data_IF_241653391183
#
_entry.id   IF_241653391183
#
_cell.length_a   1.000
_cell.length_b   1.000
_cell.length_c   1.000
_cell.angle_alpha   90.00
_cell.angle_beta   90.00
_cell.angle_gamma   90.00
#
_symmetry.space_group_name_H-M   'P 1'
#
loop_
_entity.id
_entity.type
_entity.pdbx_description
1 polymer ?
#
# COMPACT_ATOMS: atom_id res chain seq x y z
N UNK A 1 -22.35 -17.39 16.20
CA UNK A 1 -21.27 -16.67 15.27
C UNK A 1 -19.90 -16.64 16.22
N UNK A 2 -18.74 -17.09 15.79
CA UNK A 2 -17.28 -16.89 16.75
C UNK A 2 -17.41 -15.14 16.48
N UNK A 3 -16.99 -14.71 18.19
CA UNK A 3 -16.41 -13.79 18.47
C UNK A 3 -15.07 -14.15 18.41
N UNK A 4 -14.15 -14.23 17.32
CA UNK A 4 -12.64 -14.55 17.25
C UNK A 4 -11.88 -14.57 16.24
N UNK A 5 -11.97 -14.13 15.10
CA UNK A 5 -11.30 -13.86 13.90
C UNK A 5 -11.42 -12.62 13.13
N UNK A 6 -10.79 -11.56 13.35
CA UNK A 6 -10.84 -10.39 12.21
C UNK A 6 -9.96 -10.86 10.92
N UNK A 7 -10.38 -11.24 9.90
CA UNK A 7 -9.79 -11.86 8.82
C UNK A 7 -8.89 -10.71 7.70
N UNK A 8 -7.99 -10.50 8.00
CA UNK A 8 -7.28 -9.30 7.03
C UNK A 8 -7.15 -10.65 5.59
N UNK A 9 -8.09 -9.61 4.61
CA UNK A 9 -7.97 -9.90 3.08
C UNK A 9 -7.55 -9.07 2.21
N UNK A 10 -7.28 -7.93 2.28
CA UNK A 10 -7.32 -6.85 1.30
C UNK A 10 -6.50 -5.61 2.71
N UNK A 11 -5.47 -5.49 1.94
CA UNK A 11 -4.15 -4.57 2.46
C UNK A 11 -3.49 -3.43 2.38
N UNK A 12 -3.78 -2.35 2.37
CA UNK A 12 -3.21 -1.13 1.82
C UNK A 12 -1.76 -0.58 2.42
N UNK A 13 -1.06 -0.35 1.51
CA UNK A 13 0.42 -0.02 1.85
C UNK A 13 0.20 1.95 1.10
N UNK A 14 0.62 2.57 2.46
CA UNK A 14 1.02 3.93 1.54
C UNK A 14 2.40 4.45 1.96
N UNK A 15 2.82 4.98 0.60
CA UNK A 15 4.35 4.58 0.75
C UNK A 15 4.81 3.85 0.21
N UNK A 16 5.70 3.92 -1.80
CA UNK A 16 6.19 3.03 -2.36
C UNK A 16 7.49 2.64 -1.98
N UNK A 17 8.47 3.09 -0.97
CA UNK A 17 9.86 3.66 -1.04
C UNK A 17 10.46 2.00 -0.70
N UNK A 18 11.25 1.41 -0.39
CA UNK A 18 11.75 0.52 -0.39
C UNK A 18 11.46 -0.65 0.73
N UNK A 19 10.97 -0.09 1.74
CA UNK A 19 10.26 -0.14 2.65
C UNK A 19 8.58 -0.64 2.16
N UNK A 20 7.81 0.22 1.92
CA UNK A 20 6.61 -0.21 1.57
C UNK A 20 6.50 -1.28 0.77
N UNK A 21 7.16 -0.95 -0.57
CA UNK A 21 7.40 -1.65 -1.74
C UNK A 21 7.69 -3.50 -0.93
N UNK A 22 8.24 -3.55 -0.33
CA UNK A 22 8.45 -5.07 0.56
C UNK A 22 7.41 -5.36 1.32
N UNK A 23 7.09 -4.53 1.95
CA UNK A 23 5.73 -5.37 3.13
C UNK A 23 4.76 -5.74 2.12
N UNK A 24 4.29 -4.45 0.82
CA UNK A 24 3.42 -5.27 -0.21
C UNK A 24 3.87 -6.01 -0.82
N UNK A 25 5.12 -6.57 -1.23
CA UNK A 25 5.47 -8.15 -1.93
C UNK A 25 5.49 -8.51 -0.85
N UNK A 26 5.70 -8.73 0.41
CA UNK A 26 5.57 -9.86 1.48
C UNK A 26 3.93 -10.11 1.54
N UNK A 27 2.86 -9.12 1.69
CA UNK A 27 1.09 -9.43 1.96
C UNK A 27 1.23 -10.17 0.18
N UNK A 28 1.42 -9.90 -0.25
CA UNK A 28 0.78 -10.67 -2.06
C UNK A 28 1.24 -12.17 -1.35
N UNK A 29 2.96 -12.40 -1.51
CA UNK A 29 2.93 -13.90 -1.19
C UNK A 29 2.33 -14.61 0.05
N UNK A 30 2.22 -13.91 1.02
CA UNK A 30 1.07 -14.54 1.94
C UNK A 30 -0.79 -14.27 1.28
N UNK A 31 -0.68 -14.36 0.19
CA UNK A 31 -2.07 -14.33 -1.09
C UNK A 31 -3.16 -13.48 -0.13
N UNK A 32 -2.53 -12.26 0.37
CA UNK A 32 -3.51 -11.36 0.30
C UNK A 32 -3.65 -10.30 -0.79
N UNK A 33 -4.66 -9.54 -0.65
CA UNK A 33 -4.99 -8.34 -2.14
C UNK A 33 -3.86 -7.25 -1.29
N UNK A 34 -2.94 -6.96 -2.53
CA UNK A 34 -2.64 -5.40 -2.21
C UNK A 34 -2.59 -4.16 -3.06
N UNK A 35 -2.91 -3.49 -2.08
CA UNK A 35 -2.86 -2.02 -2.96
C UNK A 35 -1.78 -1.21 -1.99
N UNK A 36 -0.94 -0.57 -3.33
CA UNK A 36 0.24 0.12 -3.10
C UNK A 36 0.00 1.64 -3.57
N UNK A 37 -0.20 2.59 -2.88
CA UNK A 37 -0.01 3.95 -3.25
C UNK A 37 0.67 4.86 -2.89
N UNK A 38 1.41 6.16 -3.45
CA UNK A 38 2.01 6.68 -3.16
C UNK A 38 1.61 7.90 -3.83
N UNK A 39 2.98 9.00 -4.22
CA UNK A 39 2.33 10.01 -4.39
C UNK A 39 2.18 10.47 -6.11
N UNK A 40 1.29 11.24 -6.48
CA UNK A 40 0.81 11.34 -7.91
C UNK A 40 2.32 11.93 -8.60
N UNK A 41 2.74 11.15 -9.50
CA UNK A 41 4.00 11.48 -10.53
C UNK A 41 3.78 13.43 -11.26
N UNK A 42 4.33 13.54 -11.46
CA UNK A 42 4.65 15.03 -12.41
C UNK A 42 3.94 14.88 -13.65
N UNK A 43 4.56 13.54 -14.09
CA UNK A 43 3.90 13.17 -15.80
C UNK A 43 2.43 12.36 -15.40
N UNK A 44 1.75 13.61 -16.43
CA UNK A 44 0.38 13.51 -16.79
C UNK A 44 0.18 12.35 -17.55
N UNK A 45 0.70 11.65 -18.00
CA UNK A 45 0.48 10.43 -18.70
C UNK A 45 0.69 8.92 -18.17
N UNK A 46 1.43 9.34 -16.42
CA UNK A 46 1.49 8.31 -15.97
C UNK A 46 1.88 8.41 -14.26
N UNK A 47 0.17 8.88 -13.97
CA UNK A 47 0.06 9.45 -12.98
C UNK A 47 0.81 8.69 -11.45
N UNK A 48 0.51 7.60 -11.60
CA UNK A 48 1.17 6.17 -11.00
C UNK A 48 3.07 5.89 -11.04
N UNK A 49 3.53 6.37 -11.87
CA UNK A 49 4.77 6.08 -12.14
C UNK A 49 6.12 5.89 -10.79
N UNK A 50 5.51 6.79 -9.75
CA UNK A 50 6.38 6.73 -8.75
C UNK A 50 5.92 5.06 -7.85
N UNK A 51 4.79 4.60 -8.23
CA UNK A 51 4.31 3.47 -7.41
C UNK A 51 4.85 2.48 -8.36
N UNK A 52 4.73 2.31 -9.66
CA UNK A 52 5.53 1.82 -10.66
C UNK A 52 6.99 1.07 -10.55
N UNK A 53 7.95 2.60 -10.31
CA UNK A 53 9.10 2.57 -10.28
C UNK A 53 9.53 1.70 -9.25
N UNK A 54 8.78 1.56 -7.98
CA UNK A 54 9.06 1.02 -6.80
C UNK A 54 9.39 -0.02 -6.96
N UNK A 55 8.26 -0.55 -7.53
CA UNK A 55 7.94 -2.34 -7.73
C UNK A 55 9.14 -2.80 -8.85
N UNK A 56 9.21 -1.84 -9.83
CA UNK A 56 10.34 -2.72 -10.92
C UNK A 56 11.82 -2.19 -9.97
N UNK A 57 11.90 -1.79 -9.19
CA UNK A 57 13.22 -1.95 -8.61
C UNK A 57 13.34 -2.68 -7.49
N UNK A 58 12.08 -3.09 -6.88
CA UNK A 58 12.39 -4.58 -6.11
C UNK A 58 12.29 -5.80 -6.61
N UNK A 59 12.08 -6.05 -8.29
CA UNK A 59 11.84 -7.08 -8.62
C UNK A 59 13.60 -7.45 -8.93
N UNK A 60 14.21 -6.05 -9.24
CA UNK A 60 15.59 -6.82 -9.41
C UNK A 60 16.64 -6.69 -8.15
N UNK A 61 15.71 -6.36 -7.09
CA UNK A 61 16.93 -6.51 -5.78
C UNK A 61 17.24 -8.13 -5.74
N UNK A 62 18.53 -8.77 -5.12
CA UNK A 62 19.17 -9.66 -4.34
C UNK A 62 19.04 -10.15 -3.61
N UNK A 63 18.12 -11.02 -3.01
CA UNK A 63 17.45 -11.68 -3.72
C UNK A 63 16.13 -11.09 -4.23
N UNK A 64 15.26 -10.84 -4.82
CA UNK A 64 14.07 -9.95 -5.22
C UNK A 64 13.39 -10.72 -3.94
N UNK A 65 12.44 -9.62 -3.39
CA UNK A 65 11.02 -9.87 -2.39
C UNK A 65 9.54 -10.34 -2.68
N UNK A 66 9.63 -11.00 -3.94
CA UNK A 66 8.67 -12.04 -4.19
C UNK A 66 8.83 -13.40 -4.40
N UNK A 67 8.02 -14.06 -4.30
CA UNK A 67 7.99 -15.81 -3.83
C UNK A 67 8.33 -16.43 -5.65
N UNK A 68 7.15 -15.32 -6.13
CA UNK A 68 6.94 -15.48 -8.03
C UNK A 68 7.47 -14.05 -8.44
N UNK A 69 8.36 -13.89 -9.70
CA UNK A 69 8.42 -12.36 -10.48
C UNK A 69 6.69 -11.82 -10.62
N UNK A 70 6.07 -12.98 -11.01
CA UNK A 70 4.41 -12.29 -11.32
C UNK A 70 3.36 -11.58 -10.39
N UNK A 71 3.85 -11.93 -9.43
CA UNK A 71 2.97 -11.80 -7.66
C UNK A 71 3.12 -10.32 -7.97
N UNK A 72 4.06 -9.45 -8.77
CA UNK A 72 4.31 -7.83 -8.77
C UNK A 72 3.34 -7.35 -9.38
N UNK A 73 2.42 -7.95 -10.49
CA UNK A 73 1.94 -7.75 -11.59
C UNK A 73 0.00 -7.68 -10.61
N UNK A 74 0.24 -8.48 -9.24
CA UNK A 74 -1.37 -8.76 -8.24
C UNK A 74 -1.06 -7.40 -7.61
N UNK A 75 -0.12 -6.62 -7.15
CA UNK A 75 -0.56 -5.60 -7.06
C UNK A 75 -1.02 -4.07 -7.34
N UNK A 76 -1.96 -3.86 -7.35
CA UNK A 76 -2.97 -2.98 -7.13
C UNK A 76 -2.09 -1.49 -7.17
N UNK A 77 -1.52 -0.77 -7.87
CA UNK A 77 -0.77 0.26 -8.20
C UNK A 77 -1.87 1.32 -8.69
N UNK A 78 -1.32 2.68 -7.61
CA UNK A 78 -2.35 3.85 -7.33
C UNK A 78 -1.55 5.37 -7.10
N UNK A 79 -1.96 6.20 -7.07
CA UNK A 79 -1.62 7.57 -6.05
C UNK A 79 -2.75 7.91 -4.95
N UNK A 80 -2.00 8.64 -4.16
CA UNK A 80 -2.87 9.50 -3.35
C UNK A 80 -3.70 10.35 -3.76
N UNK A 81 -4.11 10.73 -4.52
CA UNK A 81 -4.70 11.99 -4.92
C UNK A 81 -6.27 11.12 -5.85
N UNK A 82 -5.58 10.15 -6.47
CA UNK A 82 -6.92 9.48 -7.51
C UNK A 82 -7.42 8.69 -6.87
N UNK A 83 -6.70 7.65 -6.09
CA UNK A 83 -7.12 6.47 -5.66
C UNK A 83 -7.28 6.07 -4.27
N UNK A 84 -7.19 7.43 -3.40
CA UNK A 84 -6.98 6.93 -1.99
C UNK A 84 -8.57 6.26 -1.11
N UNK A 85 -10.03 6.75 -1.95
CA UNK A 85 -10.89 6.14 -2.01
C UNK A 85 -10.69 4.07 -1.93
N UNK A 86 -10.17 3.69 -2.40
CA UNK A 86 -9.98 2.66 -2.55
C UNK A 86 -9.40 2.09 -1.17
N UNK A 87 -9.13 2.99 -0.12
CA UNK A 87 -8.82 2.72 1.15
C UNK A 87 -10.37 2.36 2.20
N UNK A 88 -11.35 2.53 1.45
CA UNK A 88 -12.33 2.17 2.07
C UNK A 88 -12.74 0.20 1.95
N UNK A 89 -11.96 -0.20 1.07
CA UNK A 89 -11.97 -1.49 1.03
C UNK A 89 -10.83 -2.29 1.97
N UNK A 90 -10.10 -1.84 2.38
CA UNK A 90 -8.73 -2.34 3.15
C UNK A 90 -9.41 -2.42 4.57
N UNK A 91 -9.04 -3.74 4.93
CA UNK A 91 -9.35 -4.57 6.18
C UNK A 91 -7.92 -3.91 7.48
N UNK A 92 -7.12 -3.92 6.52
CA UNK A 92 -5.66 -3.21 7.02
C UNK A 92 -4.62 -2.10 6.18
N UNK A 93 -4.69 -0.94 6.90
CA UNK A 93 -3.84 0.06 6.26
C UNK A 93 -2.66 0.00 6.91
N UNK A 94 -1.12 0.00 6.04
CA UNK A 94 -0.14 0.51 6.95
C UNK A 94 0.43 1.17 6.30
N UNK A 95 0.83 2.47 6.98
CA UNK A 95 1.50 3.86 6.81
C UNK A 95 2.97 3.63 6.45
N UNK A 96 3.78 3.98 5.36
CA UNK A 96 5.18 3.62 5.68
C UNK A 96 5.55 5.02 4.95
N UNK A 97 5.41 5.87 4.85
CA UNK A 97 5.62 7.88 4.10
C UNK A 97 7.01 7.95 4.97
N UNK A 98 7.51 9.19 5.03
CA UNK A 98 8.21 10.01 5.60
C UNK A 98 8.43 10.14 6.59
N UNK A 99 9.28 9.69 7.66
CA UNK A 99 9.13 9.97 8.89
C UNK A 99 9.27 11.70 9.22
N UNK A 100 7.74 12.14 8.36
CA UNK A 100 7.88 13.64 9.33
C UNK A 100 6.37 14.15 10.18
N UNK A 101 6.59 14.05 11.23
CA UNK A 101 5.05 14.56 12.13
C UNK A 101 4.41 15.04 11.85
N UNK A 102 4.30 16.36 10.89
CA UNK A 102 3.23 17.24 10.45
C UNK A 102 2.42 16.51 9.50
N UNK A 103 3.38 15.74 8.39
CA UNK A 103 2.71 15.41 7.31
C UNK A 103 1.93 13.69 7.56
N UNK A 104 2.78 13.07 8.51
CA UNK A 104 1.94 11.75 9.22
C UNK A 104 0.71 12.06 9.40
N UNK A 105 0.77 13.47 10.76
CA UNK A 105 -0.35 13.58 10.95
C UNK A 105 -1.85 14.27 9.97
N UNK A 106 -1.15 14.92 9.02
CA UNK A 106 -2.13 14.68 7.84
C UNK A 106 -2.63 13.92 7.07
N UNK A 107 -1.79 12.91 6.88
CA UNK A 107 -1.79 11.35 6.26
C UNK A 107 -3.04 10.25 7.45
N UNK A 108 -2.93 10.38 8.90
CA UNK A 108 -3.37 9.83 9.45
C UNK A 108 -5.14 10.57 9.23
N UNK A 109 -4.97 11.64 9.44
CA UNK A 109 -6.53 12.55 9.09
C UNK A 109 -6.85 12.45 8.26
N UNK A 110 -6.44 12.19 6.93
CA UNK A 110 -6.98 11.94 5.67
C UNK A 110 -7.32 10.22 5.52
N UNK A 111 -6.68 9.55 6.23
CA UNK A 111 -6.94 8.07 6.53
C UNK A 111 -8.15 7.95 7.33
N UNK A 112 -8.56 8.59 7.97
CA UNK A 112 -9.64 8.71 9.24
C UNK A 112 -10.96 8.93 8.62
N UNK A 113 -10.78 9.63 7.35
CA UNK A 113 -12.35 10.42 7.13
C UNK A 113 -12.84 9.50 5.68
N UNK A 114 -11.63 8.42 5.61
CA UNK A 114 -12.09 7.48 4.26
C UNK A 114 -12.32 5.83 4.90
N UNK A 115 -11.52 5.51 5.91
CA UNK A 115 -11.19 3.93 6.33
C UNK A 115 -12.90 3.56 6.75
N UNK A 116 -13.15 2.46 7.12
CA UNK A 116 -14.12 1.90 7.44
C UNK A 116 -13.76 1.57 8.99
N UNK A 117 -14.92 1.65 9.82
CA UNK A 117 -14.68 1.59 11.18
C UNK A 117 -13.62 0.43 11.73
N UNK A 118 -13.75 -0.33 10.83
CA UNK A 118 -13.22 -1.87 11.47
C UNK A 118 -11.41 -2.50 10.72
N UNK A 119 -11.07 -0.98 10.18
CA UNK A 119 -9.83 -1.19 9.47
C UNK A 119 -9.00 -1.38 10.98
N UNK A 120 -8.33 -1.43 10.46
CA UNK A 120 -6.50 -1.62 11.36
C UNK A 120 -5.74 -0.41 10.66
N UNK A 121 -5.38 0.15 11.50
CA UNK A 121 -4.43 1.30 10.90
C UNK A 121 -2.88 1.26 11.85
N UNK A 122 -1.67 1.04 11.04
CA UNK A 122 -0.98 1.27 11.78
C UNK A 122 0.33 1.68 10.91
N UNK A 123 1.76 2.81 11.66
CA UNK A 123 2.53 3.40 11.06
C UNK A 123 4.25 2.86 12.03
#
# INVERSE_FOLDING_TARGET
>A
MSKGQRRIRKVAVLGSGVMGSQIAAHCINAGLEVILLDLKSDDPKRPNKTAEESIKHILKMKPAPFGLPEFADRIKLGNFEDDFNLLKEADWICEVIIERMDIKKDMMSRIEKVRKPDTIVSS
#
